data_IF_671295494209
#
_entry.id   IF_671295494209
#
_cell.length_a   1.000
_cell.length_b   1.000
_cell.length_c   1.000
_cell.angle_alpha   90.00
_cell.angle_beta   90.00
_cell.angle_gamma   90.00
#
_symmetry.space_group_name_H-M   'P 1'
#
loop_
_entity.id
_entity.type
_entity.pdbx_description
1 polymer ?
#
# COMPACT_ATOMS: atom_id res chain seq x y z
N UNK A 1 10.73 7.70 -21.51
CA UNK A 1 10.79 8.84 -19.91
C UNK A 1 10.69 7.42 -18.82
N UNK A 2 10.74 7.51 -17.63
CA UNK A 2 10.78 7.18 -16.32
C UNK A 2 9.42 7.30 -15.99
N UNK A 3 8.57 6.72 -15.46
CA UNK A 3 6.72 6.57 -14.63
C UNK A 3 7.75 7.76 -13.62
N UNK A 4 6.19 8.89 -13.19
CA UNK A 4 6.74 9.70 -12.03
C UNK A 4 6.20 9.14 -11.06
N UNK A 5 6.14 9.52 -9.84
CA UNK A 5 6.51 8.74 -8.57
C UNK A 5 4.48 8.21 -8.21
N UNK A 6 3.92 9.40 -8.85
CA UNK A 6 2.82 8.98 -8.61
C UNK A 6 1.95 8.30 -9.51
N UNK A 7 2.50 8.28 -10.67
CA UNK A 7 2.17 6.76 -11.23
C UNK A 7 2.90 5.28 -10.95
N UNK A 8 3.80 5.32 -10.50
CA UNK A 8 4.60 4.20 -9.72
C UNK A 8 3.62 3.84 -8.41
N UNK A 9 3.08 4.54 -7.76
CA UNK A 9 2.04 4.65 -6.81
C UNK A 9 1.09 4.15 -7.45
N UNK A 10 -0.02 4.71 -7.98
CA UNK A 10 -0.75 3.85 -8.95
C UNK A 10 -0.62 2.27 -9.35
N UNK A 11 0.37 2.24 -10.16
CA UNK A 11 1.32 0.91 -10.41
C UNK A 11 1.28 -0.08 -9.22
N UNK A 12 1.37 0.32 -8.19
CA UNK A 12 1.39 -0.27 -6.59
C UNK A 12 -0.23 -1.34 -6.76
N UNK A 13 -1.02 -0.03 -6.78
CA UNK A 13 -2.52 -0.77 -6.39
C UNK A 13 -3.25 -1.97 -7.85
N UNK A 14 -2.72 -0.96 -8.76
CA UNK A 14 -3.19 -1.99 -10.39
C UNK A 14 -2.53 -3.54 -10.25
N UNK A 15 -1.36 -3.46 -9.87
CA UNK A 15 -0.67 -4.61 -10.02
C UNK A 15 -0.68 -5.19 -9.05
N UNK A 16 -1.28 -4.78 -7.42
CA UNK A 16 -1.75 -5.53 -6.53
C UNK A 16 -2.97 -5.91 -6.55
N UNK A 17 -4.04 -5.34 -7.36
CA UNK A 17 -5.48 -5.93 -7.77
C UNK A 17 -5.43 -7.14 -8.66
N UNK A 18 -4.56 -7.35 -9.99
CA UNK A 18 -4.57 -7.80 -10.95
C UNK A 18 -3.77 -9.43 -10.49
N UNK A 19 -2.69 -9.04 -9.40
CA UNK A 19 -2.26 -10.47 -8.60
C UNK A 19 -3.36 -11.36 -7.86
N UNK A 20 -4.01 -10.41 -6.96
CA UNK A 20 -4.62 -10.86 -5.70
C UNK A 20 -5.83 -11.22 -6.12
N UNK A 21 -6.53 -11.00 -7.59
CA UNK A 21 -7.46 -11.11 -7.88
C UNK A 21 -7.45 -13.17 -8.42
N UNK A 22 -6.02 -13.50 -9.07
CA UNK A 22 -5.85 -14.87 -9.59
C UNK A 22 -5.00 -15.56 -7.90
N UNK A 23 -4.26 -15.02 -7.32
CA UNK A 23 -3.53 -15.59 -6.01
C UNK A 23 -3.93 -15.32 -4.90
N UNK A 24 -4.66 -14.47 -4.22
CA UNK A 24 -4.99 -14.19 -2.97
C UNK A 24 -6.24 -13.95 -2.63
N UNK A 25 -7.07 -15.06 -3.29
CA UNK A 25 -8.78 -15.38 -2.21
C UNK A 25 -8.71 -14.98 -0.95
N UNK A 26 -8.01 -15.35 -0.26
CA UNK A 26 -8.02 -14.77 1.38
C UNK A 26 -7.45 -13.51 1.75
N UNK A 27 -7.01 -12.89 0.99
CA UNK A 27 -6.57 -11.09 1.22
C UNK A 27 -5.02 -11.75 1.20
N UNK A 28 -4.15 -10.97 1.82
CA UNK A 28 -2.86 -11.16 2.27
C UNK A 28 -2.01 -11.78 2.56
N UNK A 29 -1.61 -12.60 2.42
CA UNK A 29 -0.40 -14.28 2.78
C UNK A 29 -0.01 -13.72 4.29
N UNK A 30 0.82 -12.46 4.17
CA UNK A 30 1.50 -12.10 5.90
C UNK A 30 0.44 -11.91 6.90
N UNK A 31 -0.58 -11.35 6.80
CA UNK A 31 -1.73 -10.85 7.61
C UNK A 31 -2.09 -12.40 8.07
N UNK A 32 -2.65 -13.23 6.96
CA UNK A 32 -2.63 -14.46 7.31
C UNK A 32 -2.15 -15.52 8.45
N UNK A 33 -0.41 -15.50 8.11
CA UNK A 33 0.46 -15.61 8.57
C UNK A 33 0.95 -15.67 10.27
N UNK A 34 0.67 -14.44 10.11
CA UNK A 34 0.87 -13.42 11.84
C UNK A 34 -0.42 -13.46 12.58
N UNK A 35 -1.35 -13.98 11.70
CA UNK A 35 -2.49 -14.43 12.80
C UNK A 35 -2.27 -15.84 13.72
N UNK A 36 -1.30 -16.47 13.01
CA UNK A 36 -0.98 -18.17 13.28
C UNK A 36 0.47 -18.33 14.17
N UNK A 37 1.05 -17.15 13.69
CA UNK A 37 2.76 -16.79 14.08
C UNK A 37 2.87 -15.53 14.56
N UNK A 38 2.55 -15.24 15.63
CA UNK A 38 2.88 -14.25 16.72
C UNK A 38 3.85 -13.96 17.29
N UNK A 39 4.80 -15.01 17.46
CA UNK A 39 5.68 -15.31 18.38
C UNK A 39 6.92 -14.37 18.21
N UNK A 40 7.38 -13.23 18.36
CA UNK A 40 8.77 -12.69 17.51
C UNK A 40 9.87 -13.55 17.40
N UNK A 41 10.29 -14.56 18.32
CA UNK A 41 11.06 -15.33 17.70
C UNK A 41 11.34 -16.52 16.96
N UNK A 42 9.80 -17.29 16.33
CA UNK A 42 9.48 -17.25 15.25
C UNK A 42 10.42 -17.23 14.17
N UNK A 43 10.84 -17.88 13.20
CA UNK A 43 11.84 -17.51 11.82
C UNK A 43 10.94 -16.34 11.02
N UNK A 44 9.75 -17.10 10.83
CA UNK A 44 8.59 -16.42 9.78
C UNK A 44 7.86 -15.16 10.70
N UNK A 45 8.71 -14.49 11.60
CA UNK A 45 7.95 -13.24 12.09
C UNK A 45 8.58 -12.20 11.61
N UNK A 46 10.17 -12.08 10.99
CA UNK A 46 11.01 -11.27 10.63
C UNK A 46 10.72 -11.12 9.30
N UNK A 47 10.11 -12.18 8.59
CA UNK A 47 9.32 -12.54 7.30
C UNK A 47 8.23 -11.81 7.19
N UNK A 48 7.58 -11.72 8.02
CA UNK A 48 6.09 -11.25 7.93
C UNK A 48 6.26 -9.79 8.24
N UNK A 49 6.57 -9.34 9.11
CA UNK A 49 7.20 -8.17 9.73
C UNK A 49 7.96 -7.25 8.96
N UNK A 50 8.51 -7.82 8.02
CA UNK A 50 9.77 -7.32 7.16
C UNK A 50 9.33 -7.04 5.46
N UNK A 51 8.00 -7.74 5.38
CA UNK A 51 7.28 -7.80 3.92
C UNK A 51 6.47 -6.15 4.29
N UNK A 52 6.16 -6.16 5.28
CA UNK A 52 5.25 -5.03 5.59
C UNK A 52 5.94 -3.58 5.79
N UNK A 53 6.70 -3.87 6.68
CA UNK A 53 7.97 -2.28 6.32
C UNK A 53 8.89 -2.09 5.15
N UNK A 54 8.95 -2.97 4.35
CA UNK A 54 9.22 -3.04 3.08
C UNK A 54 8.33 -2.42 2.05
N UNK A 55 6.77 -2.53 2.31
CA UNK A 55 6.03 -1.91 1.44
C UNK A 55 5.92 -0.56 2.42
N UNK A 56 5.82 -0.30 3.57
CA UNK A 56 6.06 0.97 3.70
C UNK A 56 6.80 1.74 3.56
N UNK A 57 8.32 1.00 3.84
CA UNK A 57 9.25 2.01 3.07
C UNK A 57 9.13 2.17 1.50
N UNK A 58 8.36 1.50 0.55
CA UNK A 58 8.21 1.35 -0.45
C UNK A 58 7.28 2.97 -0.79
N UNK A 59 5.61 3.10 0.03
CA UNK A 59 4.89 3.85 -0.05
C UNK A 59 5.88 5.26 0.84
N UNK A 60 6.45 5.11 1.57
CA UNK A 60 6.93 6.85 1.95
C UNK A 60 8.06 7.13 1.09
N UNK A 61 8.99 6.71 0.10
CA UNK A 61 10.22 6.78 -0.63
C UNK A 61 9.22 7.22 -2.08
N UNK A 62 8.00 6.83 -2.47
CA UNK A 62 7.72 7.28 -3.48
C UNK A 62 6.58 8.93 -3.40
N UNK A 63 6.25 8.53 -1.57
CA UNK A 63 5.71 10.22 -1.48
C UNK A 63 6.35 10.86 -1.67
N UNK A 64 7.64 10.74 -1.25
CA UNK A 64 9.11 12.18 -0.39
C UNK A 64 9.50 12.36 -1.80
N UNK A 65 9.54 11.70 -2.77
CA UNK A 65 9.70 12.40 -3.77
C UNK A 65 8.89 13.46 -4.32
N UNK A 66 7.65 13.19 -3.88
CA UNK A 66 6.09 13.95 -3.98
C UNK A 66 5.59 15.38 -3.27
N UNK A 67 5.91 14.67 -2.00
CA UNK A 67 6.23 16.20 -0.75
C UNK A 67 7.14 15.79 0.06
N UNK A 68 8.48 16.25 -0.21
CA UNK A 68 9.59 16.15 0.62
C UNK A 68 9.24 16.26 2.03
N UNK A 69 8.67 17.12 2.72
CA UNK A 69 8.74 17.58 3.68
C UNK A 69 6.83 16.54 4.26
N UNK A 70 6.59 16.08 3.38
CA UNK A 70 4.75 15.34 4.11
C UNK A 70 4.99 13.99 3.24
N UNK A 71 5.92 13.57 2.85
CA UNK A 71 6.20 11.91 2.59
C UNK A 71 6.17 10.87 3.70
N UNK A 72 6.82 11.02 4.76
CA UNK A 72 6.03 9.99 5.71
C UNK A 72 4.59 10.00 6.20
N UNK A 73 4.11 11.34 6.19
CA UNK A 73 2.72 10.89 6.64
C UNK A 73 1.81 10.44 5.22
N UNK A 74 1.85 11.28 4.20
CA UNK A 74 1.34 10.61 2.90
C UNK A 74 1.86 8.69 2.56
N UNK A 75 3.17 8.69 2.86
CA UNK A 75 3.37 7.08 2.48
C UNK A 75 2.79 6.13 3.25
N UNK A 76 2.37 6.42 4.91
CA UNK A 76 1.74 5.41 6.16
C UNK A 76 0.37 5.95 5.36
N UNK A 77 -0.62 6.87 4.82
CA UNK A 77 -1.71 6.57 4.71
C UNK A 77 -2.19 5.89 3.62
N UNK A 78 -1.33 5.88 2.61
CA UNK A 78 -0.80 5.09 1.08
C UNK A 78 -0.77 3.52 1.69
N UNK A 79 0.06 3.23 2.41
CA UNK A 79 0.04 1.99 2.90
C UNK A 79 -1.45 1.35 3.51
N UNK A 80 -2.06 2.06 4.70
CA UNK A 80 -3.19 1.53 5.31
C UNK A 80 -4.33 1.63 4.28
N UNK A 81 -4.31 2.53 2.91
CA UNK A 81 -5.20 2.33 1.85
C UNK A 81 -4.83 0.86 1.08
N UNK A 82 -3.83 0.48 0.77
CA UNK A 82 -3.08 -0.60 0.48
C UNK A 82 -3.65 -2.53 1.25
N UNK A 83 -3.00 -1.96 1.86
CA UNK A 83 -3.32 -3.04 3.51
C UNK A 83 -5.50 -3.40 3.58
N UNK A 84 -5.66 -2.09 3.98
CA UNK A 84 -7.51 -1.82 4.02
C UNK A 84 -7.76 -2.72 2.40
N UNK A 85 -7.04 -2.88 1.40
CA UNK A 85 -7.78 -2.80 0.03
C UNK A 85 -7.64 -4.49 0.27
N UNK A 86 -6.68 -5.04 0.17
CA UNK A 86 -6.21 -6.86 0.60
C UNK A 86 -6.78 -7.55 1.78
N UNK A 87 -7.59 -6.29 3.02
CA UNK A 87 -8.16 -7.59 3.42
C UNK A 87 -9.68 -7.11 2.82
N UNK A 88 -10.48 -6.19 2.30
CA UNK A 88 -11.83 -5.95 2.26
C UNK A 88 -11.93 -6.91 0.85
N UNK A 89 -10.95 -7.29 0.13
CA UNK A 89 -10.59 -8.06 -1.19
C UNK A 89 -10.76 -9.78 -0.68
N UNK A 90 -10.00 -10.11 0.64
CA UNK A 90 -9.96 -11.44 1.12
C UNK A 90 -11.46 -11.49 1.62
N UNK A 91 -12.11 -10.96 2.06
CA UNK A 91 -13.49 -10.78 2.57
C UNK A 91 -14.56 -10.64 1.78
N UNK A 92 -14.67 -10.49 0.73
CA UNK A 92 -15.58 -10.16 -0.29
C UNK A 92 -16.37 -9.31 0.30
N UNK A 93 -15.85 -8.27 0.81
CA UNK A 93 -17.29 -7.30 1.35
C UNK A 93 -17.11 -6.29 0.67
N UNK A 94 -16.25 -5.71 -0.42
CA UNK A 94 -16.45 -4.62 -1.37
C UNK A 94 -16.43 -5.40 -2.81
N UNK A 95 -16.74 -4.60 -3.77
CA UNK A 95 -16.67 -5.18 -5.11
C UNK A 95 -15.42 -4.75 -5.68
N UNK A 96 -15.06 -3.74 -5.59
CA UNK A 96 -13.57 -3.05 -5.91
C UNK A 96 -12.91 -2.58 -5.03
N UNK A 97 -12.34 -3.51 -3.72
CA UNK A 97 -11.49 -2.40 -2.84
C UNK A 97 -10.01 -1.82 -3.24
N UNK A 98 -9.92 -2.59 -4.41
CA UNK A 98 -8.08 -2.27 -4.89
C UNK A 98 -8.19 -0.53 -5.87
N UNK A 99 -9.37 -0.57 -6.71
CA UNK A 99 -9.78 0.64 -7.38
C UNK A 99 -10.42 1.91 -7.00
N UNK A 100 -11.28 1.18 -5.52
CA UNK A 100 -11.75 2.57 -4.47
C UNK A 100 -10.26 3.34 -3.58
N UNK A 101 -9.45 2.01 -3.22
CA UNK A 101 -7.77 2.58 -2.13
C UNK A 101 -7.47 3.15 -3.68
N UNK A 102 -7.30 2.77 -4.78
CA UNK A 102 -6.25 3.65 -5.79
C UNK A 102 -6.86 4.97 -5.78
N UNK A 103 -8.16 4.95 -6.33
CA UNK A 103 -9.16 6.53 -6.72
C UNK A 103 -9.15 7.57 -5.40
N UNK A 104 -8.87 7.17 -4.09
CA UNK A 104 -8.44 7.80 -2.65
C UNK A 104 -6.54 7.82 -2.61
N UNK A 105 -6.20 7.04 -2.98
CA UNK A 105 -4.93 7.55 -3.14
C UNK A 105 -4.61 8.30 -4.26
N UNK A 106 -4.88 8.27 -5.34
CA UNK A 106 -4.67 9.48 -6.90
C UNK A 106 -5.47 10.94 -6.07
N UNK A 107 -6.24 11.10 -5.12
CA UNK A 107 -6.69 12.43 -4.64
C UNK A 107 -6.09 12.78 -3.37
N UNK A 108 -5.25 11.74 -2.77
CA UNK A 108 -4.09 12.59 -1.60
C UNK A 108 -3.15 12.99 -2.22
N UNK A 109 -2.57 12.20 -3.25
CA UNK A 109 -1.27 12.20 -4.38
C UNK A 109 -1.24 13.85 -4.90
N UNK A 110 -2.30 14.40 -5.34
CA UNK A 110 -2.94 15.18 -6.25
C UNK A 110 -3.41 16.40 -5.01
N UNK A 111 -3.56 16.74 -3.73
CA UNK A 111 -3.60 17.41 -2.94
C UNK A 111 -2.19 17.47 -2.10
N UNK A 112 -1.30 16.47 -2.29
CA UNK A 112 -0.69 17.08 -1.09
C UNK A 112 0.85 17.49 -2.64
N UNK A 113 0.85 17.48 -3.94
CA UNK A 113 1.29 17.57 -4.93
C UNK A 113 1.05 19.53 -5.03
N UNK A 114 0.06 19.75 -5.05
CA UNK A 114 -0.69 21.18 -4.80
C UNK A 114 -0.04 22.38 -3.28
N UNK A 115 -0.11 21.13 -2.62
CA UNK A 115 0.31 21.88 -1.29
C UNK A 115 1.58 21.92 -1.67
N UNK A 116 2.47 21.20 -1.80
CA UNK A 116 4.01 21.15 -1.98
C UNK A 116 4.24 22.61 -3.60
N UNK A 117 3.47 22.76 -4.42
CA UNK A 117 3.63 24.08 -5.04
C UNK A 117 3.38 24.96 -4.37
N UNK A 118 2.63 25.64 -3.48
CA UNK A 118 2.13 26.80 -2.95
C UNK A 118 3.10 26.92 -1.90
N UNK A 119 3.95 26.61 -1.28
CA UNK A 119 4.70 26.59 -0.06
C UNK A 119 6.10 27.58 -1.25
#
# INVERSE_FOLDING_TARGET
>A
AQPTSAARVMAVFDASHAWSAQNSPKGCSMVNAHAEISDPSHPAYAIITGQKQWMLALFTDLAGDITPDGGDHLGRTLMLLHEGALVAHGLNILADPFGHAREQAQALLAAAGDSATKR
#
